data_IF_205930623827
#
_entry.id   IF_205930623827
#
_cell.length_a   1.000
_cell.length_b   1.000
_cell.length_c   1.000
_cell.angle_alpha   90.00
_cell.angle_beta   90.00
_cell.angle_gamma   90.00
#
_symmetry.space_group_name_H-M   'P 1'
#
loop_
_entity.id
_entity.type
_entity.pdbx_description
1 polymer ?
#
# COMPACT_ATOMS: atom_id res chain seq x y z
N UNK A 1 -20.84 25.27 -4.52
CA UNK A 1 -20.01 25.20 -3.38
C UNK A 1 -19.47 23.64 -3.23
N UNK A 2 -19.13 23.14 -4.38
CA UNK A 2 -18.22 21.76 -4.05
C UNK A 2 -16.62 22.68 -3.74
N UNK A 3 -16.00 23.63 -4.51
CA UNK A 3 -14.94 24.52 -4.11
C UNK A 3 -14.01 24.74 -2.64
N UNK A 4 -15.40 24.99 -1.81
CA UNK A 4 -15.51 25.36 -0.03
C UNK A 4 -15.09 24.42 0.80
N UNK A 5 -15.50 22.99 0.10
CA UNK A 5 -15.66 21.60 0.55
C UNK A 5 -13.78 21.31 0.91
N UNK A 6 -13.18 21.35 -0.60
CA UNK A 6 -12.06 20.98 -1.07
C UNK A 6 -10.77 21.75 -0.24
N UNK A 7 -11.50 23.32 -0.18
CA UNK A 7 -10.36 24.45 0.42
C UNK A 7 -10.60 24.02 2.20
N UNK A 8 -11.81 23.63 2.68
CA UNK A 8 -11.66 22.90 4.21
C UNK A 8 -11.18 21.88 4.43
N UNK A 9 -11.12 20.67 3.25
CA UNK A 9 -10.37 19.40 4.03
C UNK A 9 -8.81 19.64 3.61
N UNK A 10 -8.34 20.65 2.82
CA UNK A 10 -6.61 21.02 2.55
C UNK A 10 -6.63 21.90 3.80
N UNK A 11 -8.08 22.92 3.78
CA UNK A 11 -7.23 23.20 5.41
C UNK A 11 -7.40 23.00 6.80
N UNK A 12 -8.10 21.36 6.61
CA UNK A 12 -7.97 20.62 8.15
C UNK A 12 -7.02 20.15 7.67
N UNK A 13 -6.60 19.87 6.88
CA UNK A 13 -4.97 18.65 6.66
C UNK A 13 -4.19 19.51 7.10
N UNK A 14 -3.94 20.73 6.32
CA UNK A 14 -2.51 21.57 7.19
C UNK A 14 -2.92 22.41 8.31
N UNK A 15 -3.81 22.15 8.94
CA UNK A 15 -3.89 22.53 10.41
C UNK A 15 -3.74 21.02 10.83
N UNK A 16 -4.05 19.55 10.69
CA UNK A 16 -3.52 18.69 11.08
C UNK A 16 -1.67 18.62 10.93
N UNK A 17 -1.65 18.69 9.82
CA UNK A 17 -0.09 19.38 9.42
C UNK A 17 0.31 19.92 10.32
N UNK A 18 0.00 21.22 10.66
CA UNK A 18 0.60 22.65 11.50
C UNK A 18 0.75 21.78 12.92
N UNK A 19 0.20 20.86 13.77
CA UNK A 19 -0.10 20.15 14.74
C UNK A 19 0.88 19.12 14.74
N UNK A 20 0.98 18.19 14.02
CA UNK A 20 1.95 17.51 13.44
C UNK A 20 3.22 17.99 12.98
N UNK A 21 3.61 19.34 13.27
CA UNK A 21 4.53 19.84 12.68
C UNK A 21 5.54 19.65 14.24
N UNK A 22 4.86 20.00 15.24
CA UNK A 22 5.51 19.99 16.38
C UNK A 22 5.90 19.02 16.72
N UNK A 23 5.70 18.05 16.10
CA UNK A 23 5.93 16.30 16.92
C UNK A 23 7.32 16.03 16.81
N UNK A 24 8.47 16.79 15.83
CA UNK A 24 9.64 16.41 15.78
C UNK A 24 10.34 17.51 16.22
N UNK A 25 9.84 18.97 16.49
CA UNK A 25 10.19 20.19 17.45
C UNK A 25 10.36 19.78 18.83
N UNK A 26 9.29 19.28 19.30
CA UNK A 26 8.86 18.39 20.60
C UNK A 26 9.68 17.33 21.11
N UNK A 27 9.85 16.47 19.95
CA UNK A 27 10.92 14.89 20.45
C UNK A 27 12.61 15.68 20.58
N UNK A 28 12.65 16.98 19.32
CA UNK A 28 14.07 17.27 19.48
C UNK A 28 14.05 17.94 21.11
N UNK A 29 13.36 19.00 21.52
CA UNK A 29 13.16 19.58 22.94
C UNK A 29 13.80 18.33 23.58
N UNK A 30 12.81 17.28 24.32
CA UNK A 30 12.86 16.19 24.70
C UNK A 30 13.74 15.75 24.94
N UNK A 31 15.15 15.54 23.47
CA UNK A 31 16.08 14.72 23.57
C UNK A 31 17.34 16.01 24.30
N UNK A 32 16.66 17.14 24.47
CA UNK A 32 17.74 17.86 25.86
C UNK A 32 17.38 17.56 26.88
N UNK A 33 16.48 16.98 27.46
CA UNK A 33 15.73 16.64 28.57
C UNK A 33 16.35 15.22 29.50
N UNK A 34 17.24 15.87 30.84
CA UNK A 34 18.08 14.47 30.87
C UNK A 34 17.58 13.16 31.37
N UNK A 35 16.09 12.90 32.09
CA UNK A 35 14.95 12.00 32.47
C UNK A 35 14.57 11.30 31.07
N UNK A 36 14.51 11.99 30.05
CA UNK A 36 14.25 11.27 28.76
C UNK A 36 15.38 10.96 27.74
N UNK A 37 16.45 11.53 27.96
CA UNK A 37 17.59 10.88 27.67
C UNK A 37 17.94 9.90 27.88
N UNK A 38 18.13 9.48 29.21
CA UNK A 38 18.36 8.07 29.94
C UNK A 38 17.33 7.11 29.89
N UNK A 39 15.78 7.49 29.48
CA UNK A 39 14.81 6.65 28.78
C UNK A 39 15.35 6.26 27.43
N UNK A 40 15.61 6.88 26.46
CA UNK A 40 15.96 6.52 25.53
C UNK A 40 17.36 5.72 24.87
N UNK A 41 18.36 5.94 26.27
CA UNK A 41 20.10 5.27 26.28
C UNK A 41 19.68 4.17 26.74
N UNK A 42 18.46 3.99 27.97
CA UNK A 42 17.90 2.45 28.63
C UNK A 42 18.24 1.21 27.99
N UNK A 43 18.20 1.28 26.74
CA UNK A 43 18.23 -0.15 26.14
C UNK A 43 19.45 -0.64 24.96
N UNK A 44 20.44 0.81 24.71
CA UNK A 44 22.06 0.75 24.19
C UNK A 44 22.91 2.16 24.25
N UNK A 45 23.97 1.38 23.17
CA UNK A 45 25.22 2.44 23.48
C UNK A 45 25.18 3.99 23.52
N UNK A 46 24.54 4.65 23.55
CA UNK A 46 23.65 5.83 23.46
C UNK A 46 23.87 6.62 22.11
N UNK A 47 24.15 5.95 21.45
CA UNK A 47 24.33 6.88 19.74
C UNK A 47 23.07 6.70 19.24
N UNK A 48 21.87 6.43 19.78
CA UNK A 48 20.51 6.58 19.44
C UNK A 48 20.05 8.40 19.27
N UNK A 49 20.55 9.07 20.11
CA UNK A 49 19.98 10.50 20.75
C UNK A 49 20.46 11.36 19.54
N UNK A 50 22.02 11.27 19.46
CA UNK A 50 22.42 12.18 18.47
C UNK A 50 21.81 11.61 16.97
N UNK A 51 21.06 10.52 16.69
CA UNK A 51 20.51 10.06 15.42
C UNK A 51 19.00 10.46 15.65
N UNK A 52 18.60 10.48 16.87
CA UNK A 52 17.04 11.00 16.51
C UNK A 52 17.25 13.01 16.46
N UNK A 53 18.02 13.66 17.15
CA UNK A 53 18.03 14.89 16.56
C UNK A 53 18.23 15.05 15.62
N UNK A 54 19.33 14.42 14.69
CA UNK A 54 19.73 14.39 13.15
C UNK A 54 17.95 14.32 12.64
N UNK A 55 17.16 13.14 12.59
CA UNK A 55 16.30 13.07 12.31
C UNK A 55 14.79 14.19 12.36
N UNK A 56 15.08 14.49 13.59
CA UNK A 56 14.06 15.52 14.31
C UNK A 56 14.80 17.09 12.90
N UNK A 57 16.06 17.36 12.99
CA UNK A 57 16.49 18.41 12.57
C UNK A 57 15.97 18.16 10.70
N UNK A 58 16.27 17.06 10.17
CA UNK A 58 16.07 17.10 8.37
C UNK A 58 14.50 16.58 8.62
N UNK A 59 13.52 16.55 9.79
CA UNK A 59 12.00 16.35 9.42
C UNK A 59 11.58 17.72 9.30
N UNK A 60 12.80 18.81 10.63
CA UNK A 60 12.22 20.32 10.26
C UNK A 60 12.11 21.12 9.22
N UNK A 61 13.57 20.79 8.69
CA UNK A 61 14.19 21.23 7.22
C UNK A 61 13.27 20.63 6.26
N UNK A 62 13.08 19.57 6.24
CA UNK A 62 11.76 19.42 5.16
C UNK A 62 10.44 19.73 5.80
N UNK A 63 9.82 20.04 6.27
CA UNK A 63 8.71 21.40 6.68
C UNK A 63 8.66 22.72 6.54
N UNK A 64 10.12 22.84 6.68
CA UNK A 64 10.29 24.58 6.31
C UNK A 64 10.21 24.74 4.85
N UNK A 65 11.31 23.09 4.08
CA UNK A 65 10.95 23.36 2.54
C UNK A 65 9.32 23.40 2.33
N UNK A 66 8.94 22.28 2.33
CA UNK A 66 7.49 22.32 2.14
C UNK A 66 6.26 23.09 2.43
N UNK A 67 6.70 24.19 3.58
CA UNK A 67 6.05 25.84 4.18
C UNK A 67 6.75 26.39 2.53
N UNK A 68 7.71 26.39 2.82
CA UNK A 68 8.62 27.57 1.92
C UNK A 68 7.85 27.68 0.41
N UNK A 69 7.82 26.21 -0.20
CA UNK A 69 6.78 25.65 -1.72
C UNK A 69 5.85 25.49 -1.73
N UNK A 70 5.18 25.76 -0.37
CA UNK A 70 3.46 25.73 -0.27
C UNK A 70 2.63 26.09 -1.67
N UNK A 71 3.05 27.46 -2.05
CA UNK A 71 2.00 28.14 -2.80
C UNK A 71 2.62 27.47 -3.74
N UNK A 72 3.47 27.30 -4.63
CA UNK A 72 4.53 26.38 -6.05
C UNK A 72 4.03 25.36 -6.12
N UNK A 73 4.02 24.72 -4.84
CA UNK A 73 3.08 23.34 -4.71
C UNK A 73 1.53 23.71 -4.86
N UNK A 74 0.81 24.34 -4.60
CA UNK A 74 -0.74 24.29 -4.52
C UNK A 74 -0.59 24.70 -5.98
N UNK A 75 -0.06 26.05 -6.60
CA UNK A 75 -0.16 26.30 -8.13
C UNK A 75 0.07 25.02 -8.74
N UNK A 76 0.66 24.20 -8.96
CA UNK A 76 1.47 23.16 -9.44
C UNK A 76 0.37 21.91 -9.66
N UNK A 77 -0.39 21.78 -8.43
CA UNK A 77 -1.62 20.86 -8.06
C UNK A 77 -2.60 21.65 -8.79
N UNK A 78 -3.12 22.60 -8.76
CA UNK A 78 -4.20 23.18 -9.57
C UNK A 78 -3.95 23.30 -11.02
N UNK A 79 -2.76 23.32 -10.98
CA UNK A 79 -2.72 23.39 -12.84
C UNK A 79 -2.85 21.72 -13.68
N UNK A 80 -1.91 20.86 -12.83
CA UNK A 80 -2.17 19.76 -13.05
C UNK A 80 -3.59 19.02 -12.83
N UNK A 81 -4.73 19.44 -11.79
CA UNK A 81 -5.57 19.62 -11.56
C UNK A 81 -6.86 19.67 -12.76
N UNK A 82 -6.23 21.19 -13.09
CA UNK A 82 -7.28 21.42 -14.24
C UNK A 82 -6.61 20.44 -15.90
N UNK A 83 -5.15 20.23 -15.61
CA UNK A 83 -5.24 19.54 -17.09
C UNK A 83 -5.80 18.43 -16.92
N UNK A 84 -5.84 17.39 -15.95
CA UNK A 84 -6.35 16.28 -15.63
C UNK A 84 -8.25 16.04 -15.80
N UNK A 85 -8.86 17.01 -15.47
CA UNK A 85 -9.84 17.85 -15.58
C UNK A 85 -10.68 17.81 -16.97
N UNK A 86 -9.36 18.89 -17.82
CA UNK A 86 -9.79 19.37 -19.34
C UNK A 86 -9.95 17.36 -20.60
N UNK A 87 -8.64 17.06 -19.70
CA UNK A 87 -8.39 15.62 -20.45
C UNK A 87 -9.43 14.28 -20.41
N UNK A 88 -9.86 14.95 -18.86
CA UNK A 88 -10.96 13.64 -18.91
C UNK A 88 -12.48 13.96 -19.49
N UNK A 89 -12.12 15.39 -19.89
CA UNK A 89 -13.72 15.38 -20.27
C UNK A 89 -13.78 15.84 -21.74
N UNK A 90 -12.53 15.01 -22.74
CA UNK A 90 -12.95 15.16 -23.89
C UNK A 90 -12.59 13.98 -24.63
N UNK A 91 -13.38 12.61 -23.77
CA UNK A 91 -13.17 10.98 -23.91
C UNK A 91 -14.50 10.65 -23.72
N UNK A 92 -14.91 9.25 -24.66
CA UNK A 92 -16.31 8.43 -23.89
C UNK A 92 -15.99 8.72 -22.39
N UNK A 93 -17.46 8.70 -22.11
CA UNK A 93 -17.96 8.48 -20.61
C UNK A 93 -18.04 6.88 -20.14
N UNK A 94 -16.70 6.70 -20.34
CA UNK A 94 -16.69 5.19 -19.93
C UNK A 94 -17.24 5.41 -18.30
N UNK A 95 -18.27 5.48 -18.06
CA UNK A 95 -19.00 5.34 -16.63
C UNK A 95 -17.91 3.93 -15.89
N UNK A 96 -17.69 4.69 -14.85
CA UNK A 96 -16.63 3.61 -14.03
C UNK A 96 -17.25 2.25 -13.86
N UNK A 97 -16.85 1.09 -14.57
CA UNK A 97 -17.29 -0.50 -14.27
C UNK A 97 -17.32 -0.39 -12.63
N UNK A 98 -19.13 -0.64 -12.49
CA UNK A 98 -19.11 -1.00 -10.61
C UNK A 98 -18.11 -2.29 -10.39
N UNK A 99 -17.74 -2.30 -9.23
CA UNK A 99 -16.87 -2.53 -8.75
C UNK A 99 -17.38 -4.10 -8.55
N UNK A 100 -16.95 -4.88 -9.22
CA UNK A 100 -17.49 -7.21 -9.00
C UNK A 100 -17.39 -7.56 -7.70
N UNK A 101 -18.71 -8.09 -7.87
CA UNK A 101 -19.32 -8.17 -6.28
C UNK A 101 -18.83 -9.11 -5.99
N UNK A 102 -18.32 -10.62 -6.55
CA UNK A 102 -18.20 -11.76 -5.82
C UNK A 102 -16.76 -11.23 -5.63
N UNK A 103 -15.48 -10.77 -6.34
CA UNK A 103 -14.15 -10.95 -5.24
C UNK A 103 -14.79 -9.99 -4.09
N UNK A 104 -14.89 -9.20 -4.46
CA UNK A 104 -15.12 -8.03 -3.48
C UNK A 104 -15.35 -8.47 -2.29
N UNK A 105 -16.85 -9.09 -2.49
CA UNK A 105 -17.34 -9.86 -1.00
C UNK A 105 -16.29 -10.54 -0.31
N UNK A 106 -15.84 -12.00 -1.29
CA UNK A 106 -14.41 -12.55 -0.97
C UNK A 106 -13.50 -12.12 -0.52
N UNK A 107 -12.45 -11.01 -0.69
CA UNK A 107 -11.19 -10.42 -0.16
C UNK A 107 -11.64 -9.80 1.25
N UNK A 108 -12.68 -9.12 1.02
CA UNK A 108 -13.27 -8.21 2.73
C UNK A 108 -13.49 -9.34 3.92
N UNK A 109 -13.95 -10.58 3.12
CA UNK A 109 -14.69 -11.81 4.13
C UNK A 109 -13.41 -12.36 4.58
N UNK A 110 -12.65 -12.70 4.08
CA UNK A 110 -10.99 -13.07 4.28
C UNK A 110 -10.31 -12.20 5.09
N UNK A 111 -10.37 -10.77 4.63
CA UNK A 111 -9.72 -9.53 5.51
C UNK A 111 -10.12 -9.15 6.68
N UNK A 112 -11.62 -9.70 7.33
CA UNK A 112 -11.89 -9.77 8.37
C UNK A 112 -11.74 -11.29 9.28
N UNK A 113 -12.04 -12.47 8.17
CA UNK A 113 -12.16 -13.68 8.84
C UNK A 113 -10.32 -13.38 9.75
N UNK A 114 -9.56 -13.10 8.70
CA UNK A 114 -8.22 -13.09 9.55
C UNK A 114 -8.30 -12.06 10.71
N UNK A 115 -8.46 -10.80 10.65
CA UNK A 115 -8.28 -9.87 11.60
C UNK A 115 -9.22 -10.68 12.63
N UNK A 116 -10.30 -10.89 12.75
CA UNK A 116 -11.12 -11.54 13.91
C UNK A 116 -10.18 -13.19 14.39
N UNK A 117 -9.48 -13.80 13.76
CA UNK A 117 -8.60 -14.62 14.47
C UNK A 117 -7.58 -14.09 14.93
N UNK A 118 -6.66 -13.27 14.71
CA UNK A 118 -5.46 -12.51 14.66
C UNK A 118 -5.71 -11.82 16.27
N UNK A 119 -6.83 -11.15 16.15
CA UNK A 119 -7.12 -10.58 17.57
C UNK A 119 -8.15 -11.77 18.70
N UNK A 120 -8.46 -12.68 18.35
CA UNK A 120 -8.73 -13.12 19.36
C UNK A 120 -8.07 -14.53 19.99
N UNK A 121 -7.24 -14.79 18.95
CA UNK A 121 -5.57 -15.83 19.13
C UNK A 121 -4.85 -14.70 20.19
N UNK A 122 -4.70 -13.27 19.82
CA UNK A 122 -4.00 -12.26 20.88
C UNK A 122 -4.63 -12.42 22.36
N UNK A 123 -5.58 -12.34 22.48
CA UNK A 123 -6.63 -12.12 23.63
C UNK A 123 -6.97 -13.44 24.67
N UNK A 124 -7.46 -14.86 23.81
CA UNK A 124 -7.30 -15.77 24.35
C UNK A 124 -6.17 -16.38 24.78
N UNK A 125 -5.42 -16.91 23.64
CA UNK A 125 -3.64 -17.55 23.89
C UNK A 125 -2.78 -16.45 23.38
N UNK A 126 -1.70 -16.14 24.15
CA UNK A 126 -0.84 -15.30 23.67
C UNK A 126 0.34 -16.69 22.78
N UNK A 127 0.29 -17.88 23.56
CA UNK A 127 1.03 -18.69 23.25
C UNK A 127 0.51 -19.24 21.73
N UNK A 128 -0.48 -19.35 21.06
CA UNK A 128 -1.44 -19.64 20.01
C UNK A 128 -1.07 -18.20 19.27
N UNK A 129 -0.95 -16.96 19.68
CA UNK A 129 -0.60 -15.87 18.38
C UNK A 129 0.77 -16.53 17.88
N UNK A 130 1.55 -15.98 18.87
CA UNK A 130 3.20 -16.21 18.65
C UNK A 130 3.26 -17.43 17.79
N UNK A 131 2.63 -18.60 17.65
CA UNK A 131 2.74 -19.30 16.64
C UNK A 131 2.08 -19.34 15.56
N UNK A 132 0.81 -18.47 15.37
CA UNK A 132 0.22 -17.93 14.37
C UNK A 132 1.22 -16.74 13.63
N UNK A 133 2.05 -16.13 14.21
CA UNK A 133 2.96 -15.01 13.71
C UNK A 133 4.22 -15.34 13.71
N UNK A 134 4.74 -16.78 14.11
CA UNK A 134 5.96 -17.63 14.13
C UNK A 134 7.15 -17.39 12.43
N UNK A 135 7.92 -17.53 12.49
CA UNK A 135 8.67 -17.15 11.60
C UNK A 135 7.94 -18.61 11.00
N UNK A 136 8.65 -18.62 9.48
CA UNK A 136 7.67 -20.32 8.79
C UNK A 136 6.54 -20.24 9.29
N UNK A 137 5.81 -19.27 9.93
CA UNK A 137 4.27 -19.65 10.32
C UNK A 137 3.28 -19.46 8.89
N UNK A 138 1.81 -20.06 9.03
CA UNK A 138 1.06 -19.99 8.19
C UNK A 138 0.90 -18.22 7.87
N UNK A 139 0.91 -16.96 8.68
CA UNK A 139 1.13 -15.72 8.29
C UNK A 139 2.25 -15.60 7.04
N UNK A 140 3.32 -15.94 6.97
CA UNK A 140 4.28 -15.19 6.13
C UNK A 140 4.16 -16.15 5.28
N UNK A 141 3.83 -17.65 4.94
CA UNK A 141 3.21 -18.33 3.70
C UNK A 141 2.02 -17.80 2.69
N UNK A 142 1.43 -16.95 3.89
CA UNK A 142 0.01 -16.65 2.97
C UNK A 142 0.31 -14.95 2.56
N UNK A 143 0.93 -14.36 3.44
CA UNK A 143 1.93 -12.94 2.40
C UNK A 143 2.70 -13.92 1.37
N UNK A 144 3.58 -14.09 1.17
CA UNK A 144 4.28 -14.37 0.01
C UNK A 144 3.10 -15.13 -0.72
N UNK A 145 2.29 -15.97 -0.41
CA UNK A 145 1.03 -16.52 -1.63
C UNK A 145 0.62 -15.26 -2.00
N UNK A 146 -0.01 -14.01 -0.91
CA UNK A 146 -0.91 -13.12 -1.45
C UNK A 146 0.01 -12.43 -2.56
N UNK A 147 1.33 -11.95 -2.63
CA UNK A 147 2.32 -11.11 -2.83
C UNK A 147 2.42 -11.57 -4.39
N UNK A 148 2.92 -13.48 -4.71
CA UNK A 148 3.04 -13.94 -5.83
C UNK A 148 1.83 -14.25 -6.30
N UNK A 149 0.41 -13.80 -5.72
CA UNK A 149 -1.14 -14.04 -6.77
C UNK A 149 -1.28 -12.68 -7.00
N UNK A 150 -0.68 -11.57 -6.62
CA UNK A 150 -0.79 -10.12 -6.76
C UNK A 150 0.25 -9.85 -8.40
N UNK A 151 1.40 -10.25 -8.35
CA UNK A 151 2.30 -10.74 -9.56
C UNK A 151 1.64 -11.22 -10.77
N UNK A 152 1.33 -12.74 -10.29
CA UNK A 152 0.36 -13.20 -11.54
C UNK A 152 -1.06 -12.41 -11.97
N UNK A 153 -1.66 -11.80 -11.23
CA UNK A 153 -3.03 -11.18 -11.38
C UNK A 153 -2.34 -9.75 -12.23
N UNK A 154 -1.34 -9.31 -11.81
CA UNK A 154 -0.59 -8.12 -12.60
C UNK A 154 -0.11 -8.55 -13.99
N UNK A 155 0.74 -9.57 -14.18
CA UNK A 155 1.16 -10.02 -15.34
C UNK A 155 -0.11 -10.60 -16.18
N UNK A 156 -1.26 -11.01 -15.65
CA UNK A 156 -2.16 -11.35 -16.54
C UNK A 156 -2.89 -10.11 -17.24
N UNK A 157 -3.42 -9.29 -15.99
CA UNK A 157 -3.45 -8.42 -16.69
C UNK A 157 -2.61 -7.12 -17.64
N UNK A 158 -1.45 -7.38 -17.38
CA UNK A 158 -0.63 -6.60 -18.34
C UNK A 158 -0.86 -7.45 -20.03
N UNK A 159 -0.80 -8.68 -19.92
CA UNK A 159 -1.13 -9.13 -21.27
C UNK A 159 -2.44 -8.71 -21.74
N UNK A 160 -3.57 -8.61 -20.72
CA UNK A 160 -4.86 -7.86 -21.45
C UNK A 160 -4.80 -6.71 -22.05
N UNK A 161 -5.58 -6.37 -23.22
CA UNK A 161 -5.43 -5.17 -23.83
C UNK A 161 -4.18 -4.30 -24.04
N UNK A 162 -3.43 -4.61 -25.18
CA UNK A 162 -2.47 -3.80 -25.96
C UNK A 162 -2.16 -2.45 -26.08
N UNK A 163 -3.41 -1.53 -25.97
CA UNK A 163 -3.53 -0.64 -26.04
C UNK A 163 -2.43 0.45 -25.09
N UNK A 164 -1.54 1.20 -25.75
CA UNK A 164 -0.55 2.19 -25.23
C UNK A 164 0.50 0.79 -23.86
N UNK A 165 0.83 -0.20 -24.35
CA UNK A 165 1.50 -1.52 -24.31
C UNK A 165 2.87 -0.68 -23.18
N UNK A 166 3.14 0.24 -23.62
CA UNK A 166 4.62 1.00 -23.70
C UNK A 166 4.49 1.93 -21.87
N UNK A 167 3.41 2.42 -22.23
CA UNK A 167 2.85 3.17 -20.79
C UNK A 167 2.34 2.35 -19.89
N UNK A 168 1.58 1.19 -20.41
CA UNK A 168 1.10 0.18 -19.31
C UNK A 168 2.52 -0.91 -18.82
N UNK A 169 3.62 -1.32 -19.45
CA UNK A 169 4.40 -1.62 -19.12
C UNK A 169 5.31 -0.91 -18.31
N UNK A 170 5.39 0.66 -18.35
CA UNK A 170 6.11 1.39 -17.51
C UNK A 170 5.36 1.09 -16.04
N UNK A 171 3.92 1.08 -15.56
CA UNK A 171 3.62 1.37 -14.51
C UNK A 171 3.01 -0.48 -13.90
N UNK A 172 3.51 -1.30 -14.73
CA UNK A 172 2.86 -2.74 -14.44
C UNK A 172 4.33 -3.53 -13.65
N UNK A 173 5.50 -3.34 -14.61
CA UNK A 173 6.79 -3.96 -14.75
C UNK A 173 7.45 -3.78 -13.05
N UNK A 174 7.43 -2.19 -12.54
CA UNK A 174 7.61 -2.03 -11.28
C UNK A 174 6.94 -2.87 -10.14
N UNK A 175 5.00 -2.94 -10.57
CA UNK A 175 4.31 -3.61 -9.37
C UNK A 175 4.52 -4.73 -9.68
N UNK A 176 5.00 -5.72 -10.71
CA UNK A 176 5.28 -6.92 -10.31
C UNK A 176 6.64 -7.10 -9.99
N UNK A 177 7.80 -6.26 -10.24
CA UNK A 177 8.46 -6.95 -9.39
C UNK A 177 8.59 -6.46 -8.17
N UNK A 178 8.20 -5.52 -7.71
CA UNK A 178 7.71 -5.28 -6.09
C UNK A 178 7.45 -6.49 -5.55
N UNK A 179 6.01 -7.09 -6.31
CA UNK A 179 5.13 -8.12 -5.65
C UNK A 179 6.36 -9.54 -5.71
N UNK A 180 6.76 -9.38 -6.55
CA UNK A 180 7.57 -11.00 -6.62
C UNK A 180 9.28 -10.93 -5.82
N UNK A 181 9.42 -9.89 -5.35
CA UNK A 181 10.74 -9.14 -4.86
C UNK A 181 10.48 -9.45 -3.21
N UNK A 182 9.20 -9.03 -2.80
CA UNK A 182 8.01 -8.93 -1.57
C UNK A 182 7.98 -10.69 -1.26
N UNK A 183 7.42 -11.40 -1.92
CA UNK A 183 6.91 -12.48 -1.88
C UNK A 183 8.20 -13.78 -2.21
N UNK A 184 9.19 -13.03 -2.74
CA UNK A 184 10.44 -14.29 -2.61
C UNK A 184 10.92 -13.99 -1.03
N UNK A 185 10.79 -12.51 -0.26
CA UNK A 185 11.71 -11.55 1.14
C UNK A 185 11.06 -12.73 2.06
N UNK A 186 9.75 -13.06 1.79
CA UNK A 186 8.79 -13.53 3.02
C UNK A 186 8.97 -15.24 3.01
N UNK A 187 9.62 -15.45 2.04
CA UNK A 187 10.07 -17.21 2.03
C UNK A 187 11.05 -17.67 1.55
N UNK A 188 12.33 -16.28 1.91
CA UNK A 188 13.79 -16.81 1.79
C UNK A 188 13.91 -17.25 0.37
N UNK A 189 13.43 -16.62 -0.45
CA UNK A 189 13.75 -16.98 -2.49
C UNK A 189 13.29 -18.53 -1.93
N UNK A 190 12.55 -19.17 -1.12
CA UNK A 190 12.39 -20.57 -1.24
C UNK A 190 13.49 -21.47 -0.94
N UNK A 191 14.57 -20.81 -0.49
CA UNK A 191 15.83 -21.48 0.24
C UNK A 191 15.51 -22.31 1.34
N UNK A 192 14.58 -22.26 1.95
CA UNK A 192 14.38 -23.79 2.96
C UNK A 192 13.68 -23.98 2.28
N UNK A 193 12.36 -24.14 1.60
CA UNK A 193 11.98 -25.11 0.59
C UNK A 193 13.08 -25.63 -0.60
N UNK A 194 13.84 -25.32 -0.97
CA UNK A 194 14.88 -25.76 -1.84
C UNK A 194 16.62 -26.24 -1.00
N UNK A 195 16.24 -26.52 0.12
CA UNK A 195 17.51 -26.76 0.68
C UNK A 195 19.04 -25.91 0.00
N UNK A 196 18.93 -25.42 -0.55
CA UNK A 196 20.11 -24.64 -1.66
C UNK A 196 21.01 -23.80 0.04
N UNK A 197 22.54 -24.00 -0.23
CA UNK A 197 23.03 -23.01 0.62
C UNK A 197 22.96 -21.48 0.54
N UNK A 198 23.09 -20.76 2.05
CA UNK A 198 23.82 -19.34 1.61
C UNK A 198 24.94 -19.31 1.40
N UNK A 199 24.96 -18.22 0.09
CA UNK A 199 26.66 -17.67 -0.80
C UNK A 199 27.19 -17.26 0.74
N UNK A 200 28.51 -17.62 0.62
CA UNK A 200 29.48 -16.67 1.22
C UNK A 200 29.61 -15.55 1.28
N UNK A 201 28.84 -14.82 0.75
CA UNK A 201 29.25 -13.33 0.35
C UNK A 201 27.45 -12.53 1.66
N UNK A 202 26.64 -13.80 1.86
CA UNK A 202 25.64 -13.07 2.78
C UNK A 202 25.80 -13.69 3.72
N UNK A 203 27.02 -14.68 4.45
CA UNK A 203 27.15 -15.20 6.04
C UNK A 203 26.99 -14.42 7.24
N UNK A 204 26.91 -13.12 6.66
CA UNK A 204 27.06 -12.24 7.25
C UNK A 204 25.62 -12.12 8.57
N UNK A 205 24.64 -12.49 7.47
CA UNK A 205 22.97 -12.67 7.84
C UNK A 205 23.00 -13.32 8.87
N UNK A 206 22.56 -12.88 10.11
CA UNK A 206 22.27 -13.81 11.37
C UNK A 206 21.79 -15.08 11.51
N UNK A 207 20.29 -15.65 10.41
CA UNK A 207 19.34 -16.32 10.29
C UNK A 207 20.12 -17.69 9.26
N UNK A 208 21.36 -16.79 8.03
CA UNK A 208 22.27 -17.69 7.45
C UNK A 208 20.93 -17.13 5.66
N UNK A 209 20.25 -16.44 5.80
CA UNK A 209 19.13 -15.58 4.98
C UNK A 209 20.02 -15.21 3.69
N UNK A 210 19.17 -15.85 2.43
CA UNK A 210 19.01 -15.23 1.97
C UNK A 210 18.67 -14.12 1.64
N UNK A 211 16.75 -13.56 1.94
CA UNK A 211 16.88 -12.67 1.67
C UNK A 211 17.20 -11.54 2.64
N UNK A 212 16.62 -10.17 2.09
CA UNK A 212 17.45 -8.87 3.12
C UNK A 212 16.52 -8.22 4.25
N UNK A 213 15.68 -9.42 4.44
CA UNK A 213 13.90 -8.73 5.42
C UNK A 213 15.09 -9.84 6.68
N UNK A 214 16.02 -10.45 6.88
CA UNK A 214 15.98 -10.83 8.30
C UNK A 214 18.07 -9.98 8.22
N UNK A 215 18.58 -9.54 7.73
CA UNK A 215 19.71 -8.27 8.01
C UNK A 215 19.67 -7.57 9.34
N UNK A 216 19.40 -7.91 10.55
CA UNK A 216 19.53 -7.61 11.88
C UNK A 216 19.56 -6.24 11.95
N UNK A 217 18.73 -5.49 11.66
CA UNK A 217 18.55 -3.49 12.11
C UNK A 217 17.85 -2.95 10.95
N UNK A 218 16.64 -3.37 10.33
CA UNK A 218 16.38 -2.82 9.31
C UNK A 218 14.73 -2.35 9.47
N UNK A 219 14.65 -1.39 10.94
CA UNK A 219 13.33 -0.57 11.13
C UNK A 219 13.18 0.84 10.36
N UNK A 220 14.60 1.13 9.73
CA UNK A 220 13.95 2.30 8.96
C UNK A 220 13.38 1.37 7.33
N UNK A 221 13.88 0.15 6.88
CA UNK A 221 12.98 -0.03 5.67
C UNK A 221 11.68 -0.66 6.49
N UNK A 222 11.53 -1.58 7.44
CA UNK A 222 9.69 -2.01 7.46
C UNK A 222 8.91 -0.55 7.73
N UNK A 223 9.99 0.58 8.02
CA UNK A 223 8.88 1.57 8.47
C UNK A 223 8.91 2.78 7.27
N UNK A 224 9.56 2.66 6.09
CA UNK A 224 9.33 3.30 4.58
C UNK A 224 8.57 2.08 3.98
N UNK A 225 8.80 0.75 4.25
CA UNK A 225 7.28 0.00 3.98
C UNK A 225 6.41 -0.05 4.31
N UNK A 226 5.74 0.68 5.47
CA UNK A 226 4.09 1.00 5.97
C UNK A 226 4.18 2.33 5.67
N UNK A 227 5.28 3.26 5.42
CA UNK A 227 4.38 4.41 4.84
C UNK A 227 3.98 4.41 3.47
N UNK A 228 4.76 3.26 2.79
CA UNK A 228 4.43 2.86 1.51
C UNK A 228 3.35 2.26 1.13
N UNK A 229 2.90 1.43 1.74
CA UNK A 229 2.41 0.42 1.16
C UNK A 229 0.72 1.36 1.88
N UNK A 230 0.84 2.07 3.13
CA UNK A 230 -0.40 2.64 3.50
C UNK A 230 -0.26 4.20 2.68
N UNK A 231 0.12 4.87 1.99
CA UNK A 231 0.00 5.42 0.93
C UNK A 231 -0.59 4.90 -0.30
N UNK A 232 0.43 3.53 -0.74
CA UNK A 232 -0.13 3.03 -2.14
C UNK A 232 -1.65 2.18 -1.57
N UNK A 233 -2.04 1.48 -0.60
CA UNK A 233 -3.50 0.99 -0.33
C UNK A 233 -4.60 1.95 0.46
N UNK A 234 -3.84 2.90 1.09
CA UNK A 234 -5.49 3.55 1.96
C UNK A 234 -5.27 4.59 1.30
N UNK A 235 -4.32 5.98 1.21
CA UNK A 235 -3.99 7.16 0.81
C UNK A 235 -4.42 7.33 -0.25
N UNK A 236 -4.21 6.78 -1.55
CA UNK A 236 -4.26 6.74 -2.67
C UNK A 236 -5.50 6.32 -3.52
N UNK A 237 -6.28 5.05 -3.13
CA UNK A 237 -7.32 4.87 -3.16
C UNK A 237 -8.39 5.43 -2.42
N UNK A 238 -8.38 5.93 -1.47
CA UNK A 238 -9.30 6.86 -0.64
C UNK A 238 -9.42 8.44 -1.45
N UNK A 239 -8.24 8.89 -1.72
CA UNK A 239 -8.02 10.40 -2.46
C UNK A 239 -8.32 10.30 -3.80
N UNK A 240 -8.57 9.00 -4.78
CA UNK A 240 -8.78 8.85 -6.50
C UNK A 240 -10.22 8.59 -5.90
N UNK A 241 -10.82 8.50 -4.91
CA UNK A 241 -12.19 8.10 -4.36
C UNK A 241 -13.04 9.04 -4.83
N UNK A 242 -12.61 10.41 -4.34
CA UNK A 242 -12.91 11.87 -4.32
C UNK A 242 -12.57 12.59 -5.62
N UNK A 243 -11.45 11.87 -6.69
CA UNK A 243 -11.31 12.19 -8.22
C UNK A 243 -11.48 11.55 -8.70
N UNK A 244 -12.89 12.11 -9.26
CA UNK A 244 -13.48 11.22 -10.53
C UNK A 244 -12.75 11.64 -11.66
N UNK A 245 -12.06 12.29 -12.13
CA UNK A 245 -11.58 12.73 -13.05
C UNK A 245 -10.23 12.40 -13.00
N UNK A 246 -9.57 12.51 -12.28
CA UNK A 246 -8.30 11.11 -11.87
C UNK A 246 -8.28 10.10 -12.58
N UNK A 247 -9.51 9.48 -11.99
CA UNK A 247 -9.72 7.74 -11.96
C UNK A 247 -9.69 7.68 -13.52
N UNK A 248 -10.82 8.31 -14.44
CA UNK A 248 -10.78 8.27 -15.72
C UNK A 248 -9.59 8.31 -16.27
N UNK A 249 -8.52 9.71 -16.10
CA UNK A 249 -7.54 9.93 -16.38
C UNK A 249 -6.67 8.98 -16.74
N UNK A 250 -6.37 8.72 -15.62
CA UNK A 250 -5.56 7.05 -15.05
C UNK A 250 -5.32 6.06 -15.89
N UNK A 251 -7.20 5.26 -15.99
CA UNK A 251 -7.71 4.16 -16.76
C UNK A 251 -7.59 4.49 -17.84
N UNK A 252 -7.14 5.75 -18.84
CA UNK A 252 -6.90 6.20 -20.56
C UNK A 252 -5.60 5.95 -20.32
N UNK A 253 -4.65 6.12 -19.49
CA UNK A 253 -3.59 6.01 -19.84
C UNK A 253 -3.01 4.77 -18.95
N UNK A 254 -4.18 3.71 -18.85
CA UNK A 254 -4.25 1.91 -18.80
C UNK A 254 -3.27 1.59 -17.79
N UNK A 255 -3.19 2.23 -16.28
CA UNK A 255 -2.73 2.34 -15.20
C UNK A 255 -3.82 1.15 -14.37
N UNK A 256 -3.46 0.60 -13.07
CA UNK A 256 -4.15 -0.58 -12.62
C UNK A 256 -5.05 0.31 -11.86
N UNK A 257 -6.26 -0.49 -11.74
CA UNK A 257 -7.38 0.28 -11.56
C UNK A 257 -7.37 0.34 -10.32
N UNK A 258 -6.95 1.48 -9.46
CA UNK A 258 -7.26 1.95 -8.07
C UNK A 258 -8.36 1.62 -7.63
N UNK A 259 -9.32 0.66 -6.98
CA UNK A 259 -10.73 0.13 -6.78
C UNK A 259 -10.27 0.84 -4.46
N UNK A 260 -11.39 1.58 -4.30
CA UNK A 260 -11.46 2.05 -2.82
C UNK A 260 -11.56 0.37 -2.20
N UNK A 261 -11.65 -0.72 -2.29
CA UNK A 261 -11.92 -2.05 -1.64
C UNK A 261 -10.22 -2.38 -1.05
N UNK A 262 -9.50 -1.71 -1.86
CA UNK A 262 -8.11 -1.42 -1.33
C UNK A 262 -7.78 -1.60 -0.28
N UNK A 263 -7.92 -0.10 -0.24
CA UNK A 263 -8.40 0.86 1.40
C UNK A 263 -9.42 -0.24 2.33
N UNK A 264 -10.29 -0.72 1.92
CA UNK A 264 -10.88 -1.37 3.35
C UNK A 264 -10.59 -2.37 3.58
N UNK A 265 -9.88 -3.05 2.83
CA UNK A 265 -8.82 -4.87 3.41
C UNK A 265 -7.91 -4.27 3.95
N UNK A 266 -7.04 -3.37 3.18
CA UNK A 266 -5.87 -2.44 4.60
C UNK A 266 -6.05 -1.98 5.70
N UNK A 267 -7.12 -1.33 5.77
CA UNK A 267 -7.79 -0.71 6.76
C UNK A 267 -8.56 -1.12 7.74
N UNK A 268 -8.61 -2.34 7.72
CA UNK A 268 -9.18 -3.59 8.30
C UNK A 268 -8.06 -4.31 8.92
N UNK A 269 -6.99 -4.47 8.41
CA UNK A 269 -5.78 -5.44 9.10
C UNK A 269 -4.70 -3.73 9.88
N UNK A 270 -5.15 -2.66 9.26
CA UNK A 270 -3.97 -1.41 10.45
C UNK A 270 -5.17 -1.90 11.62
N UNK A 271 -6.66 -1.55 11.14
CA UNK A 271 -7.05 -1.72 12.83
C UNK A 271 -6.90 -2.54 13.88
N UNK A 272 -6.75 -4.24 13.37
CA UNK A 272 -6.36 -5.68 13.69
C UNK A 272 -5.00 -5.19 14.17
N UNK A 273 -3.81 -4.65 13.53
CA UNK A 273 -2.82 -4.37 14.09
C UNK A 273 -2.44 -3.58 15.26
N UNK A 274 -3.42 -2.49 15.21
CA UNK A 274 -3.60 -1.71 16.51
C UNK A 274 -4.48 -1.96 17.36
N UNK A 275 -5.21 -2.93 17.37
CA UNK A 275 -5.70 -3.53 18.54
C UNK A 275 -4.64 -4.73 18.95
N UNK A 276 -3.96 -5.24 18.28
CA UNK A 276 -3.22 -6.35 18.40
C UNK A 276 -1.59 -5.74 19.44
N UNK A 277 -1.28 -4.11 18.81
CA UNK A 277 0.11 -3.98 19.05
C UNK A 277 -0.69 -2.96 20.73
N UNK A 278 -1.51 -2.44 20.39
CA UNK A 278 -2.26 -2.02 22.38
C UNK A 278 -2.16 -3.13 23.33
N UNK A 279 -2.49 -4.53 23.15
CA UNK A 279 -2.85 -5.09 24.21
C UNK A 279 -1.19 -6.14 24.05
N UNK A 280 -0.17 -6.01 23.66
CA UNK A 280 1.05 -5.92 23.84
C UNK A 280 2.21 -5.10 23.96
N UNK A 281 1.62 -3.96 23.83
CA UNK A 281 2.50 -2.74 24.52
C UNK A 281 3.78 -2.71 23.33
N UNK A 282 3.41 -3.16 21.65
CA UNK A 282 4.25 -3.39 20.42
C UNK A 282 4.15 -2.25 20.02
N UNK A 283 3.21 -1.11 19.86
CA UNK A 283 2.54 -0.28 18.77
C UNK A 283 3.61 0.69 18.56
N UNK A 284 4.07 0.98 17.38
CA UNK A 284 5.50 1.88 17.20
C UNK A 284 6.39 0.96 16.43
N UNK A 285 7.34 1.27 15.61
CA UNK A 285 8.61 0.60 14.85
C UNK A 285 9.49 1.15 15.48
N UNK A 286 10.40 -0.05 15.10
CA UNK A 286 12.18 0.20 16.05
C UNK A 286 12.71 1.58 15.62
N UNK A 287 13.72 2.00 15.89
CA UNK A 287 13.74 1.33 17.52
C UNK A 287 12.79 2.23 18.52
N UNK A 288 11.62 2.83 18.29
CA UNK A 288 10.90 4.07 19.22
C UNK A 288 9.42 2.92 19.48
N UNK A 289 9.22 2.26 19.93
CA UNK A 289 8.20 1.84 20.59
C UNK A 289 7.57 2.40 21.70
N UNK A 290 6.26 2.75 21.81
CA UNK A 290 6.08 3.46 22.56
C UNK A 290 5.89 3.05 24.28
N UNK A 291 5.95 1.43 24.20
CA UNK A 291 6.45 1.19 25.69
C UNK A 291 7.92 0.51 26.17
N UNK A 292 8.97 1.03 24.95
CA UNK A 292 10.78 1.16 25.17
C UNK A 292 10.47 -0.73 25.11
N UNK A 293 9.66 -1.49 24.81
CA UNK A 293 9.83 -3.08 24.30
C UNK A 293 9.90 -3.49 22.88
N UNK A 294 10.79 -3.66 22.59
CA UNK A 294 11.74 -4.95 21.12
C UNK A 294 10.96 -5.79 21.31
N UNK A 295 9.57 -5.91 20.35
CA UNK A 295 8.83 -7.15 19.89
C UNK A 295 8.33 -6.95 18.70
N UNK A 296 9.13 -7.56 17.38
CA UNK A 296 8.75 -7.57 16.20
C UNK A 296 7.77 -8.45 15.45
N UNK A 297 6.62 -8.89 16.88
CA UNK A 297 5.58 -9.94 16.81
C UNK A 297 4.31 -9.92 15.73
N UNK A 298 3.81 -8.29 15.90
CA UNK A 298 2.84 -8.05 15.36
C UNK A 298 2.85 -7.56 14.01
N UNK A 299 4.26 -7.22 13.71
CA UNK A 299 4.42 -6.71 11.95
C UNK A 299 4.32 -7.63 11.04
N UNK A 300 4.26 -8.94 11.32
CA UNK A 300 3.71 -9.76 10.44
C UNK A 300 2.31 -9.60 9.78
N UNK A 301 1.52 -9.36 10.80
CA UNK A 301 0.05 -9.30 10.92
C UNK A 301 -0.45 -7.96 9.86
N UNK A 302 0.44 -6.93 9.62
CA UNK A 302 0.62 -5.71 9.09
C UNK A 302 1.08 -5.99 7.81
N UNK A 303 2.39 -6.62 7.37
CA UNK A 303 3.04 -7.02 6.44
C UNK A 303 1.89 -8.31 5.72
N UNK A 304 1.35 -8.87 6.07
CA UNK A 304 0.28 -9.83 5.62
C UNK A 304 -0.84 -8.95 5.01
N UNK A 305 -1.08 -7.68 5.45
CA UNK A 305 -2.49 -7.35 4.96
C UNK A 305 -1.56 -6.01 3.81
N UNK A 306 -0.37 -5.94 3.97
CA UNK A 306 -0.17 -5.23 3.36
C UNK A 306 -0.30 -6.01 1.74
N UNK A 307 0.35 -7.23 1.58
CA UNK A 307 0.03 -8.65 0.54
C UNK A 307 -1.24 -8.47 0.49
N UNK A 308 -2.35 -8.65 1.02
CA UNK A 308 -3.42 -8.68 0.90
C UNK A 308 -4.18 -7.19 -0.52
N UNK A 309 -3.63 -5.78 0.76
CA UNK A 309 -4.01 -5.03 0.17
C UNK A 309 -3.33 -5.07 -1.99
N UNK A 310 -2.21 -5.11 -1.78
CA UNK A 310 -1.48 -5.26 -3.48
C UNK A 310 -2.31 -6.49 -4.26
N UNK A 311 -2.45 -7.39 -3.52
CA UNK A 311 -3.02 -8.84 -3.92
C UNK A 311 -4.63 -8.08 -4.30
N UNK A 312 -5.35 -7.55 -3.38
CA UNK A 312 -6.89 -6.57 -3.97
C UNK A 312 -6.54 -6.09 -5.14
N UNK A 313 -5.93 -4.73 -5.27
CA UNK A 313 -5.41 -3.85 -6.39
C UNK A 313 -5.62 -4.80 -7.51
N UNK A 314 -4.53 -5.97 -7.61
CA UNK A 314 -3.96 -6.70 -9.23
C UNK A 314 -5.47 -7.83 -9.25
N UNK A 315 -5.93 -8.07 -8.58
CA UNK A 315 -7.30 -9.11 -8.72
C UNK A 315 -8.65 -8.40 -9.15
N UNK A 316 -8.45 -7.28 -8.46
CA UNK A 316 -9.83 -5.89 -8.91
C UNK A 316 -9.41 -5.21 -10.00
N UNK A 317 -8.16 -5.09 -10.01
CA UNK A 317 -7.65 -4.70 -11.87
C UNK A 317 -7.89 -5.52 -12.92
N UNK A 318 -7.16 -6.78 -12.61
CA UNK A 318 -7.35 -7.80 -13.71
C UNK A 318 -9.01 -8.19 -13.79
N UNK A 319 -9.86 -8.29 -12.95
CA UNK A 319 -11.50 -8.40 -13.09
C UNK A 319 -12.05 -7.40 -13.88
N UNK A 320 -11.99 -6.25 -14.01
CA UNK A 320 -12.17 -4.40 -14.67
C UNK A 320 -11.73 -5.00 -15.91
N UNK A 321 -10.26 -5.36 -16.28
CA UNK A 321 -9.84 -5.93 -17.47
C UNK A 321 -10.77 -6.91 -17.91
N UNK A 322 -10.86 -8.15 -17.61
CA UNK A 322 -11.94 -9.17 -18.01
C UNK A 322 -13.00 -8.72 -18.51
N UNK A 323 -13.78 -7.87 -17.28
CA UNK A 323 -14.91 -7.26 -17.65
C UNK A 323 -14.80 -6.72 -19.05
N UNK A 324 -13.66 -5.45 -18.93
CA UNK A 324 -13.97 -4.72 -20.20
C UNK A 324 -13.67 -5.53 -21.56
N UNK A 325 -12.73 -6.35 -21.67
CA UNK A 325 -12.69 -7.38 -22.79
C UNK A 325 -13.68 -8.25 -23.46
N UNK A 326 -14.86 -8.74 -22.31
CA UNK A 326 -15.99 -9.55 -22.57
C UNK A 326 -16.89 -8.76 -23.43
N UNK A 327 -16.88 -7.46 -22.74
CA UNK A 327 -17.97 -6.30 -23.50
C UNK A 327 -17.66 -5.69 -24.51
N UNK A 328 -16.16 -6.33 -25.39
CA UNK A 328 -15.47 -5.55 -26.60
C UNK A 328 -16.20 -6.74 -27.56
N UNK A 329 -15.77 -8.16 -26.97
CA UNK A 329 -15.91 -9.01 -28.14
C UNK A 329 -17.55 -9.15 -28.12
N UNK A 330 -18.18 -9.23 -27.11
CA UNK A 330 -19.53 -9.12 -27.73
C UNK A 330 -20.58 -8.04 -28.31
N UNK A 331 -19.33 -6.82 -28.98
CA UNK A 331 -20.12 -5.79 -29.71
C UNK A 331 -19.83 -5.66 -31.21
N UNK A 332 -19.65 -6.89 -31.73
CA UNK A 332 -20.03 -6.89 -33.35
C UNK A 332 -19.98 -8.09 -33.66
N UNK A 333 -21.60 -8.65 -33.68
CA UNK A 333 -22.11 -9.41 -34.57
C UNK A 333 -23.82 -9.18 -35.18
N UNK A 334 -24.57 -7.99 -34.51
CA UNK A 334 -25.97 -8.25 -34.33
C UNK A 334 -25.83 -6.63 -35.42
N UNK A 335 -25.71 -5.68 -34.15
CA UNK A 335 -25.58 -4.45 -35.21
C UNK A 335 -25.09 -4.01 -37.23
N UNK A 336 -24.10 -5.01 -37.56
CA UNK A 336 -23.50 -4.98 -38.41
C UNK A 336 -24.28 -6.17 -39.50
N UNK A 337 -25.34 -6.91 -38.83
CA UNK A 337 -26.32 -7.83 -40.03
C UNK A 337 -27.33 -7.31 -40.56
N UNK A 338 -27.73 -6.31 -39.61
CA UNK A 338 -29.28 -5.42 -40.20
C UNK A 338 -29.12 -4.39 -41.00
N UNK A 339 -28.28 -4.28 -41.78
CA UNK A 339 -27.91 -3.40 -43.09
C UNK A 339 -27.05 -3.40 -44.14
N UNK A 340 -27.93 -4.62 -45.00
CA UNK A 340 -28.10 -4.30 -46.09
C UNK A 340 -29.58 -4.75 -46.84
N UNK A 341 -30.98 -3.71 -46.94
CA UNK A 341 -32.14 -4.47 -47.17
C UNK A 341 -33.40 -3.12 -47.55
N UNK A 342 -32.75 -1.64 -47.20
CA UNK A 342 -33.61 -0.91 -47.04
C UNK A 342 -33.33 0.25 -48.08
N UNK A 343 -32.95 -0.16 -48.89
CA UNK A 343 -32.41 1.04 -50.27
C UNK A 343 -33.13 0.94 -51.04
N UNK A 344 -33.70 -0.25 -51.55
CA UNK A 344 -34.30 -0.90 -53.47
C UNK A 344 -35.76 -0.45 -52.67
N UNK A 345 -36.91 -0.11 -52.16
CA UNK A 345 -38.21 0.17 -52.32
C UNK A 345 -38.69 1.51 -52.67
N UNK A 346 -37.78 2.49 -52.79
CA UNK A 346 -38.11 3.75 -53.21
C UNK A 346 -37.32 4.28 -54.76
N UNK A 347 -37.64 3.09 -55.75
CA UNK A 347 -37.57 3.63 -57.25
C UNK A 347 -38.86 3.33 -57.37
#
# INVERSE_FOLDING_TARGET
>A
MRGTVQNRVLRNALIAFAVADLIPAAVLALTFHPPFVQRLTWHGTGRSVPLVRVACVVALAALALLFVFRKRLGALFDRLDAYVRAAAATGPSDAPAATPRGPYVALVALALAVAVVAVALAFVSPPAFRAFIAEDGIVEYASSLAWLAAAACALMALSLDTRRFGRKLACYLPLIALCVFCGGEEISWGQRLLHYQTPAWLASNKQHEINLHDIGSISVTENAFFVFTTLCCLVGPWLLARAPAWRVYLRRLNVPVVDPVVARVYGIGLAAWVVVGLRFGTLGFSPLTLWGYYTQMDDEIWEFYAALGFCALAALDLTHRLAATRRTRVLPSYAQRAAPTLQRAVQ
#
